data_IF_468330131633
#
_entry.id   IF_468330131633
#
_cell.length_a   1.000
_cell.length_b   1.000
_cell.length_c   1.000
_cell.angle_alpha   90.00
_cell.angle_beta   90.00
_cell.angle_gamma   90.00
#
_symmetry.space_group_name_H-M   'P 1'
#
loop_
_entity.id
_entity.type
_entity.pdbx_description
1 polymer ?
#
# COMPACT_ATOMS: atom_id res chain seq x y z
N UNK A 1 -20.25 2.76 -13.11
CA UNK A 1 -19.52 3.48 -12.26
C UNK A 1 -19.09 4.99 -12.09
N UNK A 2 -19.37 5.83 -11.31
CA UNK A 2 -18.71 6.90 -11.32
C UNK A 2 -16.91 7.66 -11.16
N UNK A 3 -16.38 8.62 -12.24
CA UNK A 3 -15.11 9.11 -11.57
C UNK A 3 -14.92 10.10 -9.87
N UNK A 4 -14.93 9.74 -9.06
CA UNK A 4 -14.37 10.44 -7.76
C UNK A 4 -13.69 11.48 -8.04
N UNK A 5 -12.17 11.07 -8.55
CA UNK A 5 -11.29 11.78 -8.97
C UNK A 5 -10.41 11.87 -10.13
N UNK A 6 -10.13 13.01 -10.31
CA UNK A 6 -8.93 12.75 -11.73
C UNK A 6 -8.01 13.96 -11.26
N UNK A 7 -6.94 14.01 -11.62
CA UNK A 7 -5.93 14.60 -11.28
C UNK A 7 -5.66 15.77 -12.29
N UNK A 8 -5.19 16.98 -11.98
CA UNK A 8 -4.81 18.04 -12.46
C UNK A 8 -6.42 19.19 -12.25
N UNK A 9 -7.20 18.87 -10.94
CA UNK A 9 -8.14 19.58 -10.18
C UNK A 9 -7.63 20.40 -9.12
N UNK A 10 -8.60 21.69 -9.28
CA UNK A 10 -8.02 22.68 -7.72
C UNK A 10 -9.36 22.19 -7.17
N UNK A 11 -8.93 22.14 -5.82
CA UNK A 11 -9.88 22.32 -4.62
C UNK A 11 -10.57 23.14 -4.64
N UNK A 12 -11.36 23.90 -3.75
CA UNK A 12 -12.23 24.87 -3.10
C UNK A 12 -11.28 25.91 -2.16
N UNK A 13 -10.28 25.53 -2.12
CA UNK A 13 -9.57 26.52 -1.58
C UNK A 13 -8.16 26.88 -2.55
N UNK A 14 -8.23 26.28 -3.64
CA UNK A 14 -7.66 26.97 -4.91
C UNK A 14 -5.99 25.86 -4.86
N UNK A 15 -6.29 24.95 -4.01
CA UNK A 15 -5.27 23.71 -4.22
C UNK A 15 -4.85 22.95 -5.32
N UNK A 16 -3.75 23.15 -5.86
CA UNK A 16 -3.93 22.13 -6.80
C UNK A 16 -3.25 20.72 -6.57
N UNK A 17 -4.28 19.76 -7.22
CA UNK A 17 -4.59 18.06 -6.98
C UNK A 17 -3.73 17.54 -8.31
N UNK A 18 -2.39 16.78 -8.19
CA UNK A 18 -1.85 17.10 -9.60
C UNK A 18 -0.95 15.51 -9.47
N UNK A 19 -0.65 15.16 -10.15
CA UNK A 19 -0.27 13.80 -10.08
C UNK A 19 -0.11 12.88 -11.33
N UNK A 20 0.91 11.35 -10.97
CA UNK A 20 0.68 10.59 -11.97
C UNK A 20 0.03 9.32 -11.74
N UNK A 21 0.14 8.57 -10.57
CA UNK A 21 -0.23 7.72 -9.87
C UNK A 21 -0.59 7.91 -8.71
N UNK A 22 -1.82 6.75 -8.50
CA UNK A 22 -2.55 6.95 -7.19
C UNK A 22 -2.22 5.77 -6.75
N UNK A 23 -1.45 6.12 -5.34
CA UNK A 23 -0.56 4.80 -4.79
C UNK A 23 -1.63 3.73 -3.54
N UNK A 24 -2.01 5.02 -2.84
CA UNK A 24 -2.89 3.44 -1.99
C UNK A 24 -4.06 4.42 -1.33
N UNK A 25 -5.56 3.78 -0.93
CA UNK A 25 -6.19 4.35 -0.86
C UNK A 25 -6.37 3.82 1.23
N UNK A 26 -7.06 4.55 2.05
CA UNK A 26 -6.99 4.24 3.45
C UNK A 26 -7.96 4.48 4.20
N UNK A 27 -9.48 3.97 4.72
CA UNK A 27 -10.33 4.99 5.51
C UNK A 27 -8.91 5.10 6.83
N UNK A 28 -9.33 6.17 7.25
CA UNK A 28 -9.54 6.72 9.18
C UNK A 28 -10.57 7.67 9.13
N UNK A 29 -10.74 7.45 11.00
CA UNK A 29 -11.66 8.60 11.39
C UNK A 29 -12.78 8.79 10.37
N UNK A 30 -13.50 7.73 9.44
CA UNK A 30 -14.68 8.24 8.69
C UNK A 30 -14.45 8.75 7.50
N UNK A 31 -13.44 9.36 7.05
CA UNK A 31 -12.70 9.90 5.83
C UNK A 31 -12.04 8.36 5.11
N UNK A 32 -11.95 8.81 3.71
CA UNK A 32 -11.13 7.95 2.74
C UNK A 32 -10.03 9.12 2.51
N UNK A 33 -8.98 8.51 2.75
CA UNK A 33 -7.44 8.92 2.16
C UNK A 33 -6.73 8.67 1.07
N UNK A 34 -5.78 9.26 -0.10
CA UNK A 34 -5.31 8.80 -0.99
C UNK A 34 -4.00 9.48 -1.25
N UNK A 35 -3.14 8.44 -1.39
CA UNK A 35 -1.22 8.83 -1.42
C UNK A 35 -1.32 8.76 -3.30
N UNK A 36 -0.71 10.62 -3.30
CA UNK A 36 -0.07 10.79 -4.63
C UNK A 36 1.29 10.53 -5.03
N UNK A 37 1.28 9.81 -6.13
CA UNK A 37 2.99 10.20 -6.62
C UNK A 37 3.62 11.03 -7.96
N UNK A 38 4.57 11.39 -7.98
CA UNK A 38 4.62 12.11 -9.44
C UNK A 38 5.79 11.53 -10.53
N UNK A 39 5.67 10.06 -10.31
CA UNK A 39 6.69 9.76 -10.85
C UNK A 39 6.29 9.44 -12.92
N UNK A 40 7.81 10.08 -13.51
CA UNK A 40 7.57 10.51 -14.85
C UNK A 40 6.70 11.41 -15.13
N UNK A 41 6.30 12.50 -13.62
CA UNK A 41 5.36 14.04 -14.59
C UNK A 41 6.06 14.73 -15.48
N UNK A 42 5.10 15.24 -16.17
CA UNK A 42 5.68 16.35 -17.43
C UNK A 42 4.76 17.29 -17.15
N UNK A 43 4.52 18.64 -15.95
CA UNK A 43 3.89 19.37 -15.83
C UNK A 43 3.09 20.28 -16.43
N UNK A 44 4.39 20.67 -17.70
CA UNK A 44 4.36 21.59 -19.12
C UNK A 44 4.45 23.18 -18.03
N UNK A 45 2.66 23.79 -18.07
CA UNK A 45 2.75 24.94 -17.47
C UNK A 45 1.91 24.74 -16.29
N UNK A 46 1.71 23.75 -15.74
CA UNK A 46 0.84 23.34 -14.46
C UNK A 46 2.17 23.31 -13.47
N UNK A 47 1.49 23.60 -12.10
CA UNK A 47 2.80 23.68 -10.72
C UNK A 47 3.51 22.19 -10.61
N UNK A 48 4.80 22.18 -10.55
CA UNK A 48 5.46 21.07 -10.38
C UNK A 48 5.05 20.95 -8.60
N UNK A 49 4.71 19.93 -8.58
CA UNK A 49 4.40 19.24 -7.03
C UNK A 49 5.43 18.32 -6.87
N UNK A 50 5.11 17.42 -5.17
CA UNK A 50 5.80 16.90 -4.60
C UNK A 50 4.94 15.79 -4.23
N UNK A 51 4.93 14.89 -3.54
CA UNK A 51 4.33 13.86 -3.34
C UNK A 51 3.00 14.67 -2.12
N UNK A 52 1.45 14.36 -2.38
CA UNK A 52 0.45 14.47 -2.08
C UNK A 52 -0.43 13.35 -1.18
N UNK A 53 -1.33 13.84 -0.32
CA UNK A 53 -2.48 13.27 0.61
C UNK A 53 -3.56 13.95 0.39
N UNK A 54 -4.64 13.21 -0.79
CA UNK A 54 -5.89 13.82 -0.51
C UNK A 54 -6.78 13.21 0.31
N UNK A 55 -8.23 14.10 0.60
CA UNK A 55 -8.99 13.60 1.53
C UNK A 55 -10.09 13.50 0.83
N UNK A 56 -11.02 12.61 1.31
CA UNK A 56 -12.45 12.75 0.70
C UNK A 56 -13.32 12.07 2.20
N UNK A 57 -14.67 13.17 2.63
CA UNK A 57 -14.93 13.38 3.57
C UNK A 57 -16.46 13.04 3.41
N UNK A 58 -16.88 12.38 2.22
CA UNK A 58 -18.12 12.03 1.92
C UNK A 58 -18.30 11.48 0.68
N UNK A 59 -19.22 9.95 0.34
CA UNK A 59 -18.91 8.94 -0.34
C UNK A 59 -19.26 9.98 -1.98
N UNK A 60 -19.85 10.92 -1.85
CA UNK A 60 -20.27 12.14 -3.01
C UNK A 60 -19.39 13.25 -2.79
N UNK A 61 -18.81 13.49 -2.34
CA UNK A 61 -18.58 14.96 -1.76
C UNK A 61 -17.09 15.18 -2.97
N UNK A 62 -16.18 16.31 -2.53
CA UNK A 62 -15.28 17.03 -3.12
C UNK A 62 -14.15 16.51 -2.40
N UNK A 63 -13.47 15.60 -3.34
CA UNK A 63 -11.84 15.57 -2.68
C UNK A 63 -11.08 17.27 -2.18
N UNK A 64 -10.27 16.99 -1.95
CA UNK A 64 -9.46 18.29 -0.74
C UNK A 64 -7.54 18.04 -0.30
N UNK A 65 -7.07 18.54 -0.80
CA UNK A 65 -5.96 18.32 -0.36
C UNK A 65 -5.70 18.72 0.98
N UNK A 66 -5.37 17.67 1.51
CA UNK A 66 -4.72 17.06 3.07
C UNK A 66 -3.36 17.85 3.73
N UNK A 67 -2.65 17.61 2.71
CA UNK A 67 -1.26 17.83 2.95
C UNK A 67 -0.25 17.59 1.43
N UNK A 68 0.60 18.63 1.43
CA UNK A 68 1.26 18.79 0.34
C UNK A 68 3.21 18.54 0.74
N UNK A 69 3.69 17.46 0.08
CA UNK A 69 4.94 17.53 0.45
C UNK A 69 5.94 18.39 0.08
N UNK A 70 6.07 19.61 -0.32
CA UNK A 70 6.63 20.37 -1.23
C UNK A 70 7.72 21.01 -0.92
N UNK A 71 8.88 20.77 -0.03
CA UNK A 71 10.14 20.82 -0.30
C UNK A 71 11.14 20.60 -1.15
N UNK A 72 11.56 21.48 -1.56
CA UNK A 72 12.40 21.85 -2.76
C UNK A 72 13.36 20.87 -2.51
N UNK A 73 14.56 19.75 -3.39
CA UNK A 73 15.90 19.27 -3.76
C UNK A 73 17.02 20.73 -3.95
N UNK A 74 17.99 20.41 -3.05
CA UNK A 74 18.95 21.26 -3.87
C UNK A 74 19.52 21.09 -5.28
N UNK A 75 19.38 22.80 -5.89
CA UNK A 75 19.22 22.72 -7.02
C UNK A 75 20.68 21.82 -7.58
N UNK A 76 20.83 20.95 -8.68
CA UNK A 76 21.61 20.24 -9.39
C UNK A 76 21.81 19.05 -9.03
N UNK A 77 20.96 18.66 -8.04
CA UNK A 77 20.29 17.41 -7.09
C UNK A 77 20.64 16.26 -8.63
N UNK A 78 20.73 16.41 -9.50
CA UNK A 78 20.55 15.30 -10.83
C UNK A 78 19.43 14.34 -10.70
N UNK A 79 18.56 14.76 -9.74
CA UNK A 79 16.80 13.64 -9.83
C UNK A 79 16.19 14.25 -10.56
N UNK A 80 15.54 13.50 -11.22
CA UNK A 80 14.44 13.46 -11.93
C UNK A 80 13.20 14.31 -11.53
N UNK A 81 12.87 14.16 -10.01
CA UNK A 81 12.03 15.13 -9.13
C UNK A 81 12.51 16.53 -8.61
N UNK A 82 12.24 17.64 -8.69
CA UNK A 82 12.71 18.80 -7.52
C UNK A 82 12.60 18.80 -6.60
N UNK A 83 11.22 17.68 -6.30
CA UNK A 83 11.16 17.90 -4.95
C UNK A 83 11.37 16.47 -4.16
N UNK A 84 11.54 16.90 -2.90
CA UNK A 84 12.14 15.97 -1.86
C UNK A 84 11.62 14.75 -2.22
N UNK A 85 10.38 14.74 -2.05
CA UNK A 85 9.71 13.86 -1.98
C UNK A 85 8.63 13.69 -3.17
N UNK A 86 8.55 12.31 -3.70
CA UNK A 86 8.30 12.09 -5.34
C UNK A 86 6.91 11.48 -4.45
N UNK A 87 6.81 10.17 -4.00
CA UNK A 87 5.25 10.07 -3.58
C UNK A 87 5.31 9.35 -2.06
N UNK A 88 3.49 9.35 -2.13
CA UNK A 88 3.36 8.36 -0.90
C UNK A 88 3.41 6.95 -1.26
N UNK A 89 4.39 6.48 -0.13
CA UNK A 89 4.47 5.12 -0.66
C UNK A 89 4.01 4.13 0.20
N UNK A 90 3.38 4.37 1.31
CA UNK A 90 2.63 3.87 2.41
C UNK A 90 1.59 4.54 2.94
N UNK A 91 0.32 4.29 3.22
CA UNK A 91 -0.84 4.93 3.99
C UNK A 91 -1.34 4.18 4.64
N UNK A 92 -1.82 3.68 5.97
CA UNK A 92 -2.34 2.73 7.11
C UNK A 92 -2.70 3.74 8.25
N UNK A 93 -4.15 3.54 8.40
CA UNK A 93 -5.03 3.42 9.75
C UNK A 93 -4.28 2.46 10.73
N UNK A 94 -3.74 3.06 11.81
CA UNK A 94 -3.83 2.15 12.89
C UNK A 94 -4.73 2.25 14.05
N UNK A 95 -5.08 1.51 15.25
CA UNK A 95 -6.00 1.94 16.35
C UNK A 95 -5.47 1.09 17.84
N UNK A 96 -4.93 1.90 18.28
CA UNK A 96 -3.97 2.03 20.04
C UNK A 96 -5.05 1.46 20.78
N UNK A 97 -5.33 0.76 21.71
CA UNK A 97 -5.93 0.21 22.74
C UNK A 97 -4.84 0.29 24.04
N UNK A 98 -3.98 -0.20 23.89
CA UNK A 98 -2.72 -0.65 24.79
C UNK A 98 -1.68 0.49 24.53
N UNK A 99 -1.16 1.36 25.39
CA UNK A 99 0.10 2.09 25.51
C UNK A 99 1.70 1.34 25.37
N UNK A 100 2.53 1.90 25.47
CA UNK A 100 3.46 1.54 25.45
C UNK A 100 3.86 0.65 27.19
N UNK A 101 3.52 1.34 27.96
CA UNK A 101 3.81 0.32 29.16
C UNK A 101 2.86 -0.67 29.62
N UNK A 102 1.99 -1.37 28.51
CA UNK A 102 1.00 -2.54 28.46
C UNK A 102 -0.17 -2.24 29.11
N UNK A 103 -0.51 -0.76 29.42
CA UNK A 103 -1.90 -0.37 30.15
C UNK A 103 -2.91 0.00 28.99
N UNK A 104 -4.03 -0.57 29.52
CA UNK A 104 -5.14 0.25 28.58
C UNK A 104 -5.62 1.24 28.68
N UNK A 105 -5.24 1.87 27.27
CA UNK A 105 -5.77 3.48 26.93
C UNK A 105 -7.45 3.40 27.39
N UNK A 106 -7.69 4.92 28.26
CA UNK A 106 -9.01 5.25 28.49
C UNK A 106 -9.82 5.01 27.57
N UNK A 107 -9.20 5.23 25.77
CA UNK A 107 -10.21 5.43 24.88
C UNK A 107 -9.42 4.90 23.49
N UNK A 108 -9.75 4.20 22.34
CA UNK A 108 -9.41 3.84 21.31
C UNK A 108 -8.56 5.01 20.92
N UNK A 109 -7.47 4.83 20.46
CA UNK A 109 -6.72 6.35 19.59
C UNK A 109 -6.36 6.28 17.92
N UNK A 110 -7.03 6.42 17.39
CA UNK A 110 -6.51 6.11 15.69
C UNK A 110 -5.59 6.95 15.32
N UNK A 111 -4.63 6.64 14.50
CA UNK A 111 -3.67 7.20 13.86
C UNK A 111 -3.31 7.02 12.52
N UNK A 112 -3.38 7.48 11.82
CA UNK A 112 -2.88 7.48 10.30
C UNK A 112 -1.63 8.09 10.53
N UNK A 113 -0.74 6.92 9.24
CA UNK A 113 0.49 6.79 9.36
C UNK A 113 0.62 7.02 7.64
N UNK A 114 1.56 7.92 7.48
CA UNK A 114 1.91 8.04 5.81
C UNK A 114 3.34 7.72 5.71
N UNK A 115 4.05 7.49 4.61
CA UNK A 115 5.27 7.94 4.38
C UNK A 115 5.07 7.92 2.66
N UNK A 116 6.84 8.64 2.93
CA UNK A 116 6.96 8.79 1.34
C UNK A 116 8.13 8.39 0.85
N UNK A 117 8.44 8.15 -0.80
CA UNK A 117 9.78 7.77 -1.32
C UNK A 117 10.40 9.21 -0.81
N UNK A 118 11.84 9.45 -0.44
CA UNK A 118 12.45 10.01 0.06
C UNK A 118 14.11 10.33 -0.98
N UNK A 119 14.66 11.35 -1.69
CA UNK A 119 15.63 11.83 -2.24
C UNK A 119 16.47 12.27 -1.85
N UNK A 120 16.83 12.95 -0.19
CA UNK A 120 17.53 13.58 0.75
C UNK A 120 18.17 12.21 1.95
N UNK A 121 17.40 11.11 1.66
CA UNK A 121 17.90 9.82 2.54
C UNK A 121 17.25 9.95 3.93
N UNK A 122 16.59 10.91 3.75
CA UNK A 122 15.58 10.28 5.43
C UNK A 122 14.44 9.53 5.20
N UNK A 123 14.68 7.95 6.15
CA UNK A 123 13.64 7.20 6.13
C UNK A 123 13.18 7.74 7.55
N UNK A 124 11.51 8.56 6.87
CA UNK A 124 10.55 9.65 7.40
C UNK A 124 9.71 8.64 7.68
N UNK A 125 8.90 8.66 8.80
CA UNK A 125 6.87 8.30 9.50
C UNK A 125 6.32 9.11 9.01
N UNK A 126 5.51 9.92 8.84
CA UNK A 126 4.14 11.08 9.16
C UNK A 126 3.63 11.01 9.77
N UNK A 127 2.96 10.95 10.66
CA UNK A 127 1.16 11.01 11.64
C UNK A 127 0.72 12.32 11.15
N UNK A 128 -0.53 11.64 10.97
CA UNK A 128 -1.81 12.57 11.17
C UNK A 128 -1.80 13.58 12.79
N UNK A 129 -1.89 15.06 12.51
CA UNK A 129 -2.37 15.58 13.85
C UNK A 129 -3.72 15.51 14.15
N UNK A 130 -4.43 14.82 14.85
CA UNK A 130 -6.13 15.26 15.07
C UNK A 130 -6.67 16.42 14.48
N UNK A 131 -6.00 17.58 14.71
CA UNK A 131 -6.40 19.03 14.00
C UNK A 131 -6.02 19.35 12.69
N UNK A 132 -5.66 18.14 12.31
CA UNK A 132 -4.56 17.94 10.24
C UNK A 132 -3.86 18.29 9.96
N UNK A 133 -3.04 17.97 8.90
CA UNK A 133 -1.41 17.83 8.68
C UNK A 133 -0.82 16.75 9.38
N UNK A 134 0.61 17.22 8.78
CA UNK A 134 1.39 15.94 9.14
C UNK A 134 2.77 16.26 10.01
N UNK A 135 2.48 15.48 11.03
CA UNK A 135 3.97 15.24 11.88
C UNK A 135 5.12 14.55 11.34
N UNK A 136 6.28 14.77 10.73
CA UNK A 136 7.62 14.31 10.44
C UNK A 136 8.10 13.61 11.88
N UNK A 137 8.40 12.20 11.53
CA UNK A 137 9.17 11.63 12.87
C UNK A 137 10.49 10.52 11.70
N UNK A 138 11.15 11.26 12.09
CA UNK A 138 12.53 11.08 11.49
C UNK A 138 12.96 9.57 12.17
N UNK A 139 13.29 8.41 11.29
CA UNK A 139 13.83 7.08 12.03
C UNK A 139 15.19 7.24 11.90
N UNK A 140 15.98 7.37 10.66
CA UNK A 140 17.02 6.87 10.39
C UNK A 140 16.99 8.36 9.17
N UNK A 141 18.41 8.54 9.07
CA UNK A 141 19.39 9.62 8.62
C UNK A 141 20.34 8.36 7.61
N UNK A 142 20.39 8.36 6.23
CA UNK A 142 21.10 7.39 4.97
C UNK A 142 21.63 8.45 3.93
N UNK A 143 22.92 7.97 3.93
CA UNK A 143 23.38 8.91 2.38
C UNK A 143 22.14 8.25 1.10
N UNK A 144 21.54 8.77 0.44
CA UNK A 144 20.97 8.64 -1.19
C UNK A 144 19.55 8.62 -1.03
N UNK A 145 18.92 7.18 -1.16
CA UNK A 145 17.44 7.16 -1.41
C UNK A 145 17.27 6.39 0.00
N UNK A 146 16.18 7.13 0.47
CA UNK A 146 15.12 6.42 1.48
C UNK A 146 14.02 6.16 1.25
N UNK A 147 12.85 4.85 1.74
CA UNK A 147 11.83 4.97 1.44
C UNK A 147 11.47 4.35 2.60
N UNK A 148 10.19 4.19 3.46
CA UNK A 148 9.28 3.53 4.18
C UNK A 148 7.97 3.08 3.15
N UNK A 149 8.16 1.93 3.23
CA UNK A 149 7.47 0.88 1.67
C UNK A 149 6.31 0.75 2.21
N UNK A 150 5.74 0.25 3.77
CA UNK A 150 4.81 -0.28 4.10
C UNK A 150 4.92 -0.26 5.69
N UNK A 151 3.95 -0.08 6.25
CA UNK A 151 3.41 -0.41 7.70
C UNK A 151 2.60 -1.20 8.26
N UNK A 152 3.06 -1.81 9.46
CA UNK A 152 2.76 -2.76 10.22
C UNK A 152 1.77 -2.96 11.17
N UNK A 153 1.11 -3.80 12.31
CA UNK A 153 0.36 -3.36 13.19
C UNK A 153 0.13 -4.57 14.03
N UNK A 154 0.67 -4.79 15.19
CA UNK A 154 0.66 -6.31 16.33
C UNK A 154 0.58 -5.78 17.08
N UNK A 155 0.23 -6.52 18.22
CA UNK A 155 0.22 -6.96 19.79
C UNK A 155 1.15 -7.93 20.07
N UNK A 156 2.19 -7.24 20.87
CA UNK A 156 3.17 -8.35 21.30
C UNK A 156 2.24 -9.58 22.51
N UNK A 157 2.42 -10.20 21.69
CA UNK A 157 1.62 -11.41 22.53
C UNK A 157 2.39 -11.84 24.02
N UNK A 158 3.41 -11.45 24.29
CA UNK A 158 3.93 -11.66 25.42
C UNK A 158 4.21 -10.53 26.20
N UNK A 159 4.30 -9.37 25.92
CA UNK A 159 4.24 -8.01 26.52
C UNK A 159 3.06 -7.41 26.77
N UNK A 160 2.26 -7.28 25.49
CA UNK A 160 0.64 -7.02 25.83
C UNK A 160 0.61 -5.78 25.19
N UNK A 161 1.94 -5.16 24.85
CA UNK A 161 1.55 -3.84 23.91
C UNK A 161 1.81 -3.61 22.45
N UNK A 162 0.68 -3.11 22.19
CA UNK A 162 0.62 -2.55 20.49
C UNK A 162 1.54 -1.66 19.99
N UNK A 163 2.13 -2.49 18.93
CA UNK A 163 3.26 -1.69 18.26
C UNK A 163 3.15 -1.28 17.06
N UNK A 164 2.72 -0.15 16.29
CA UNK A 164 3.31 0.05 14.83
C UNK A 164 4.57 -0.03 14.25
N UNK A 165 4.94 -0.84 13.06
CA UNK A 165 5.75 -1.34 12.27
C UNK A 165 6.06 -0.63 11.38
N UNK A 166 7.13 0.35 10.55
CA UNK A 166 7.78 0.88 9.47
C UNK A 166 8.62 -0.23 8.85
N UNK A 167 8.56 -0.52 7.74
CA UNK A 167 9.36 -1.31 6.90
C UNK A 167 10.17 -0.34 6.07
N UNK A 168 11.38 -0.18 6.13
CA UNK A 168 12.10 0.76 5.84
C UNK A 168 13.16 0.16 4.17
N UNK A 169 13.85 0.83 3.65
CA UNK A 169 14.91 0.52 3.16
C UNK A 169 16.10 1.99 3.24
N UNK A 170 17.40 2.16 3.49
CA UNK A 170 18.40 0.30 3.41
C UNK A 170 17.82 0.06 4.78
N UNK A 171 17.35 0.78 5.93
CA UNK A 171 17.53 1.07 7.60
C UNK A 171 16.68 -0.58 8.11
N UNK A 172 16.41 -1.06 7.68
CA UNK A 172 15.37 -2.65 8.06
C UNK A 172 13.66 -2.11 8.82
N UNK A 173 13.17 -2.60 9.76
CA UNK A 173 12.37 -2.58 10.01
C UNK A 173 12.39 -1.93 11.75
N UNK A 174 11.70 -0.48 12.12
CA UNK A 174 11.56 -0.20 12.98
C UNK A 174 10.21 0.02 13.46
N UNK A 175 9.96 -0.43 14.81
CA UNK A 175 8.91 -0.28 15.50
C UNK A 175 8.30 0.87 16.55
N UNK A 176 7.06 1.12 16.72
CA UNK A 176 7.13 1.93 17.67
C UNK A 176 5.70 2.08 18.61
N UNK A 177 5.41 2.59 19.75
CA UNK A 177 4.39 1.96 20.50
C UNK A 177 3.95 3.58 21.14
N UNK A 178 2.27 3.56 21.50
CA UNK A 178 1.52 4.49 21.76
C UNK A 178 2.15 4.97 23.31
N UNK A 179 2.26 6.31 23.35
CA UNK A 179 2.63 6.90 24.73
C UNK A 179 1.37 8.27 24.70
N UNK A 180 0.37 7.73 25.45
CA UNK A 180 -0.57 8.99 26.12
C UNK A 180 0.30 10.29 26.34
N UNK A 181 -0.02 11.59 25.81
CA UNK A 181 0.79 12.88 25.93
C UNK A 181 2.00 13.21 24.60
N UNK A 182 2.29 12.09 24.57
CA UNK A 182 3.18 12.14 23.37
C UNK A 182 3.23 11.45 21.84
N UNK A 183 2.01 11.05 22.08
CA UNK A 183 1.59 9.67 20.14
C UNK A 183 2.22 8.90 20.14
N UNK A 184 2.44 8.22 18.88
CA UNK A 184 3.35 7.53 18.30
C UNK A 184 4.93 7.66 19.10
N UNK A 185 5.64 7.23 19.67
CA UNK A 185 7.03 7.00 19.74
C UNK A 185 7.62 5.80 19.17
N UNK A 186 8.49 5.79 17.97
CA UNK A 186 9.41 4.94 17.73
C UNK A 186 10.65 5.09 17.92
N UNK A 187 11.01 3.52 18.03
CA UNK A 187 12.06 3.18 18.87
C UNK A 187 13.43 3.91 17.88
N UNK A 188 14.41 4.11 18.26
CA UNK A 188 15.53 4.60 17.96
C UNK A 188 16.40 3.78 16.86
N UNK A 189 16.27 2.52 17.48
CA UNK A 189 17.13 1.26 16.49
C UNK A 189 15.97 0.25 15.92
N UNK A 190 16.39 -0.02 14.90
CA UNK A 190 15.14 -1.32 13.88
C UNK A 190 15.25 -2.36 14.84
N UNK A 191 14.35 -3.18 14.86
CA UNK A 191 13.92 -4.73 15.66
C UNK A 191 14.46 -5.36 14.72
N UNK A 192 14.61 -4.93 13.38
CA UNK A 192 15.70 -6.05 12.55
C UNK A 192 16.16 -4.85 11.51
N UNK A 193 17.67 -4.91 11.79
CA UNK A 193 18.58 -4.29 11.07
C UNK A 193 18.15 -4.85 9.24
N UNK A 194 18.45 -4.04 7.77
CA UNK A 194 17.89 -4.83 6.87
C UNK A 194 19.10 -5.82 6.64
N UNK A 195 18.71 -7.01 6.63
CA UNK A 195 19.75 -8.30 6.27
C UNK A 195 19.98 -7.97 4.79
N UNK A 196 21.06 -7.94 3.99
CA UNK A 196 21.39 -7.89 2.47
C UNK A 196 19.97 -7.23 1.60
N UNK A 197 20.25 -5.76 1.39
CA UNK A 197 19.47 -5.38 0.27
C UNK A 197 17.88 -5.82 -0.06
N UNK A 198 17.33 -6.59 0.67
CA UNK A 198 15.86 -6.55 0.63
C UNK A 198 15.10 -5.17 1.04
N UNK A 199 13.84 -4.61 0.59
CA UNK A 199 12.70 -3.85 1.18
C UNK A 199 11.49 -4.36 2.14
N UNK A 200 11.51 -4.23 3.12
CA UNK A 200 9.84 -4.62 3.61
C UNK A 200 9.03 -3.89 2.57
N UNK A 201 8.27 -4.98 2.15
CA UNK A 201 6.85 -4.29 0.99
C UNK A 201 5.57 -4.74 1.39
N UNK A 202 5.34 -5.77 2.67
CA UNK A 202 3.89 -6.05 3.34
C UNK A 202 3.94 -6.37 4.41
N UNK A 203 3.26 -5.92 5.49
CA UNK A 203 3.42 -6.90 6.59
C UNK A 203 1.56 -7.11 6.49
N UNK A 204 1.65 -8.61 7.29
CA UNK A 204 0.37 -9.25 8.08
C UNK A 204 0.47 -10.09 9.19
N UNK A 205 -0.63 -9.93 10.32
CA UNK A 205 -0.58 -10.46 11.06
C UNK A 205 -1.24 -12.13 10.15
N UNK A 206 -0.59 -13.10 11.07
CA UNK A 206 -1.52 -14.53 10.45
C UNK A 206 -1.10 -15.53 11.31
N UNK A 207 -1.88 -16.68 11.95
CA UNK A 207 -1.95 -17.29 13.28
C UNK A 207 -1.17 -16.89 14.54
N UNK A 208 -2.01 -15.51 14.69
CA UNK A 208 -1.20 -15.22 16.05
C UNK A 208 0.21 -14.11 15.97
N UNK A 209 0.85 -14.11 14.44
CA UNK A 209 2.32 -13.56 14.88
C UNK A 209 1.98 -12.42 13.60
N UNK A 210 2.72 -11.62 13.73
CA UNK A 210 3.45 -10.35 12.67
C UNK A 210 4.39 -11.31 11.53
N UNK A 211 3.96 -10.74 10.17
CA UNK A 211 5.13 -11.24 9.33
C UNK A 211 5.44 -10.30 8.02
N UNK A 212 6.29 -10.39 7.80
CA UNK A 212 6.77 -9.58 6.68
C UNK A 212 7.22 -9.72 5.62
N UNK A 213 6.67 -9.81 4.47
CA UNK A 213 7.47 -10.21 3.22
C UNK A 213 8.78 -9.25 2.58
N UNK A 214 10.49 -9.94 2.94
CA UNK A 214 11.68 -9.06 2.71
C UNK A 214 12.31 -9.64 0.92
N UNK A 215 12.16 -9.41 -0.13
CA UNK A 215 12.95 -10.50 -0.83
C UNK A 215 14.34 -11.15 -0.13
N UNK A 216 14.12 -12.55 -0.62
CA UNK A 216 13.73 -13.30 -1.28
C UNK A 216 12.40 -14.17 -0.12
N UNK A 217 12.40 -13.53 1.21
CA UNK A 217 11.84 -14.38 2.27
C UNK A 217 10.39 -13.74 2.74
N UNK A 218 9.82 -14.38 3.64
CA UNK A 218 8.80 -14.19 4.40
C UNK A 218 10.03 -14.54 5.74
N UNK A 219 9.70 -13.03 6.37
CA UNK A 219 10.06 -13.31 7.90
C UNK A 219 8.65 -13.36 9.05
N UNK A 220 8.92 -13.70 10.06
CA UNK A 220 7.91 -13.97 11.28
C UNK A 220 8.45 -13.22 12.56
N UNK A 221 7.64 -12.29 12.77
CA UNK A 221 8.57 -11.54 14.45
C UNK A 221 7.78 -13.09 15.13
N UNK A 222 9.45 -12.82 16.34
CA UNK A 222 8.92 -13.56 17.53
C UNK A 222 8.49 -13.08 18.35
N UNK A 223 7.50 -13.03 19.39
CA UNK A 223 7.26 -11.83 20.20
C UNK A 223 8.34 -11.77 21.90
N UNK A 224 8.26 -10.77 22.55
CA UNK A 224 9.40 -10.64 23.57
C UNK A 224 9.52 -9.26 24.06
N UNK A 225 10.02 -9.07 25.16
CA UNK A 225 11.20 -7.68 25.45
C UNK A 225 12.29 -7.54 24.75
N UNK A 226 12.76 -8.59 24.12
CA UNK A 226 13.54 -8.63 23.18
C UNK A 226 13.48 -9.04 21.61
N UNK A 227 12.13 -8.74 21.41
CA UNK A 227 11.90 -9.42 20.23
C UNK A 227 13.08 -9.85 18.99
N UNK A 228 12.77 -10.73 17.88
CA UNK A 228 13.35 -11.06 17.20
C UNK A 228 12.50 -11.65 15.46
N UNK A 229 13.68 -11.38 14.57
CA UNK A 229 12.97 -11.76 13.14
C UNK A 229 13.68 -12.99 12.89
N UNK A 230 12.97 -14.47 12.71
CA UNK A 230 13.26 -15.10 12.01
C UNK A 230 12.41 -15.27 10.36
N UNK A 231 13.55 -15.96 9.84
CA UNK A 231 13.44 -16.48 8.02
C UNK A 231 12.05 -17.73 8.54
N UNK A 232 11.20 -17.49 7.93
CA UNK A 232 10.24 -18.37 7.57
C UNK A 232 10.09 -19.42 6.63
N UNK A 233 10.06 -18.48 5.77
CA UNK A 233 10.05 -18.77 4.10
C UNK A 233 11.33 -18.21 3.22
N UNK A 234 11.63 -19.08 1.85
CA UNK A 234 12.42 -18.65 1.04
C UNK A 234 11.62 -18.97 -0.40
N UNK A 235 11.71 -18.20 -1.18
CA UNK A 235 10.78 -17.91 -2.80
C UNK A 235 11.62 -18.01 -3.62
N UNK A 236 11.58 -18.33 -4.42
CA UNK A 236 12.11 -18.00 -5.92
C UNK A 236 12.22 -16.98 -6.73
N UNK A 237 13.33 -16.39 -6.28
CA UNK A 237 13.11 -14.90 -6.47
C UNK A 237 14.54 -14.65 -7.57
N UNK A 238 14.56 -14.22 -9.13
CA UNK A 238 15.48 -13.23 -10.04
C UNK A 238 15.15 -11.44 -9.67
N UNK A 239 16.22 -11.22 -9.11
CA UNK A 239 16.83 -9.49 -9.41
C UNK A 239 16.29 -9.36 -10.78
N UNK A 240 15.60 -8.44 -11.46
CA UNK A 240 14.67 -8.19 -12.67
C UNK A 240 16.10 -7.00 -13.02
N UNK A 241 16.44 -6.72 -13.99
CA UNK A 241 17.07 -5.26 -14.46
C UNK A 241 15.85 -4.30 -14.67
N UNK A 242 15.91 -3.70 -13.37
CA UNK A 242 14.88 -2.17 -12.65
C UNK A 242 14.47 -3.18 -11.43
N UNK A 243 14.82 -3.68 -10.95
CA UNK A 243 15.00 -3.82 -9.45
C UNK A 243 13.13 -4.23 -9.31
N UNK A 244 13.27 -6.14 -9.59
CA UNK A 244 11.85 -5.93 -9.02
C UNK A 244 11.94 -6.14 -7.28
N UNK A 245 11.12 -5.91 -6.94
CA UNK A 245 10.70 -5.94 -4.76
C UNK A 245 10.21 -7.43 -4.51
N UNK A 246 10.29 -8.56 -5.06
CA UNK A 246 9.25 -10.23 -4.95
C UNK A 246 8.42 -10.10 -4.32
N UNK A 247 7.66 -10.20 -2.95
CA UNK A 247 6.72 -10.46 -2.81
C UNK A 247 6.12 -8.65 -2.09
N UNK A 248 4.47 -8.99 -3.13
CA UNK A 248 3.89 -7.36 -2.88
C UNK A 248 2.90 -7.41 -1.81
N UNK A 249 1.60 -6.88 -1.83
CA UNK A 249 0.93 -7.59 -0.69
C UNK A 249 0.70 -8.93 0.05
N UNK A 250 0.54 -8.58 1.03
CA UNK A 250 0.48 -9.35 1.84
C UNK A 250 -0.91 -9.51 2.80
N UNK A 251 -1.61 -10.63 3.13
CA UNK A 251 -2.64 -10.65 3.90
C UNK A 251 -2.78 -12.02 4.46
N UNK A 252 -3.38 -12.50 5.90
CA UNK A 252 -4.12 -13.65 6.22
C UNK A 252 -5.39 -13.97 5.50
N UNK A 253 -5.89 -15.16 4.99
CA UNK A 253 -6.53 -16.05 4.60
C UNK A 253 -6.74 -17.26 5.32
N UNK A 254 -8.13 -17.91 5.13
CA UNK A 254 -8.01 -18.87 5.67
C UNK A 254 -7.74 -20.10 4.10
N UNK A 255 -6.79 -21.10 4.76
CA UNK A 255 -6.60 -21.90 3.91
C UNK A 255 -7.39 -23.45 3.59
N UNK A 256 -7.53 -23.86 2.64
CA UNK A 256 -8.26 -25.36 2.42
C UNK A 256 -8.70 -26.54 3.35
N UNK A 257 -7.47 -26.25 4.68
CA UNK A 257 -7.74 -26.99 5.67
C UNK A 257 -8.36 -26.69 7.00
N UNK A 258 -8.54 -25.44 6.44
CA UNK A 258 -9.04 -24.16 7.87
C UNK A 258 -8.12 -23.83 8.52
N UNK A 259 -7.08 -23.59 8.24
CA UNK A 259 -5.91 -22.78 8.90
C UNK A 259 -5.61 -21.64 9.10
N UNK A 260 -5.29 -20.32 9.28
CA UNK A 260 -4.95 -19.25 8.69
C UNK A 260 -3.30 -19.66 7.80
N UNK A 261 -3.60 -19.11 6.71
CA UNK A 261 -2.26 -19.06 5.72
C UNK A 261 -1.79 -17.90 5.30
N UNK A 262 -0.92 -17.13 4.68
CA UNK A 262 -0.91 -16.03 4.48
C UNK A 262 -1.23 -16.28 2.48
N UNK A 263 -1.50 -15.23 1.94
CA UNK A 263 -1.53 -14.93 0.57
C UNK A 263 -0.92 -13.84 0.16
N UNK A 264 0.20 -13.64 -1.08
CA UNK A 264 1.36 -12.51 -1.53
C UNK A 264 1.55 -12.97 -3.11
N UNK A 265 1.69 -11.73 -3.82
CA UNK A 265 1.73 -11.56 -5.00
C UNK A 265 2.55 -11.55 -5.18
N UNK A 266 3.37 -12.47 -6.17
CA UNK A 266 4.94 -12.03 -6.58
C UNK A 266 5.02 -11.23 -7.69
N UNK A 267 5.83 -10.17 -7.91
CA UNK A 267 5.92 -9.29 -8.60
C UNK A 267 6.89 -9.79 -9.73
N UNK A 268 6.89 -9.76 -11.07
CA UNK A 268 7.76 -10.01 -12.07
C UNK A 268 7.38 -10.44 -13.42
N UNK A 269 8.27 -10.98 -14.20
CA UNK A 269 7.87 -11.97 -15.03
C UNK A 269 7.70 -13.47 -15.36
N UNK A 270 7.55 -13.56 -13.73
CA UNK A 270 7.22 -15.23 -12.89
C UNK A 270 5.55 -14.89 -12.11
N UNK A 271 4.99 -13.67 -12.61
CA UNK A 271 4.26 -12.96 -11.54
C UNK A 271 3.25 -13.91 -11.17
N UNK A 272 2.89 -14.56 -9.59
CA UNK A 272 2.19 -15.46 -9.44
C UNK A 272 1.19 -14.95 -7.75
N UNK A 273 0.02 -15.45 -7.60
CA UNK A 273 -0.28 -15.63 -6.50
C UNK A 273 0.03 -16.79 -5.51
N UNK A 274 0.49 -16.97 -4.19
CA UNK A 274 1.54 -17.93 -3.95
C UNK A 274 0.83 -17.53 -2.30
N UNK A 275 0.33 -18.77 -1.85
CA UNK A 275 0.03 -18.76 -0.95
C UNK A 275 0.88 -19.65 0.70
N UNK A 276 1.23 -18.94 1.56
CA UNK A 276 2.21 -19.54 2.66
C UNK A 276 1.71 -20.46 3.57
N UNK A 277 1.26 -21.66 4.00
CA UNK A 277 0.64 -22.15 5.28
C UNK A 277 1.26 -22.51 6.52
N UNK A 278 1.35 -21.63 7.21
CA UNK A 278 2.40 -21.73 8.57
C UNK A 278 2.38 -23.15 9.14
N UNK A 279 0.46 -23.96 9.28
CA UNK A 279 0.92 -24.85 10.30
C UNK A 279 1.00 -26.08 9.16
N UNK A 280 2.00 -25.66 8.01
CA UNK A 280 2.43 -27.28 7.33
C UNK A 280 3.76 -26.39 6.81
N UNK A 281 4.21 -26.39 8.19
CA UNK A 281 6.01 -25.72 7.56
C UNK A 281 5.85 -24.53 6.70
N UNK A 282 5.11 -23.62 6.74
CA UNK A 282 5.35 -22.48 5.61
C UNK A 282 5.29 -23.15 4.44
N UNK A 283 4.25 -24.16 4.09
CA UNK A 283 4.28 -24.86 2.37
C UNK A 283 3.88 -23.75 1.74
N UNK A 284 4.22 -23.77 0.43
CA UNK A 284 4.46 -22.87 -0.35
C UNK A 284 3.61 -23.72 -1.66
N UNK A 285 1.83 -22.92 -2.11
CA UNK A 285 1.33 -23.19 -2.47
C UNK A 285 1.22 -21.99 -4.02
N UNK A 286 1.32 -21.93 -5.48
CA UNK A 286 0.89 -21.22 -6.09
C UNK A 286 -0.57 -21.47 -6.20
N UNK A 287 -1.31 -20.58 -6.22
CA UNK A 287 -2.72 -20.33 -6.49
C UNK A 287 -2.94 -20.17 -7.98
N UNK A 288 -2.34 -19.11 -8.09
CA UNK A 288 -2.28 -19.08 -9.79
C UNK A 288 -1.21 -18.00 -10.35
N UNK A 289 -0.82 -18.73 -11.44
CA UNK A 289 0.44 -18.25 -12.50
C UNK A 289 -0.36 -16.89 -12.94
N UNK A 290 0.43 -15.82 -12.72
CA UNK A 290 -0.52 -14.31 -13.06
C UNK A 290 -0.31 -14.44 -14.54
N UNK A 291 0.97 -14.98 -15.21
CA UNK A 291 1.39 -14.44 -16.19
C UNK A 291 0.66 -15.50 -17.42
N UNK A 292 0.69 -16.27 -17.37
CA UNK A 292 -0.01 -17.42 -18.14
C UNK A 292 -1.44 -16.99 -18.11
N UNK A 293 -2.13 -16.71 -16.72
CA UNK A 293 -3.61 -16.65 -16.85
C UNK A 293 -4.15 -15.21 -17.71
N UNK A 294 -3.22 -14.34 -17.11
CA UNK A 294 -3.03 -13.13 -18.24
C UNK A 294 -2.93 -13.20 -19.58
N UNK A 295 -2.28 -13.83 -20.09
CA UNK A 295 -1.82 -14.29 -21.11
C UNK A 295 -3.10 -14.69 -22.36
N UNK A 296 -3.46 -15.86 -21.37
CA UNK A 296 -4.23 -16.34 -22.03
C UNK A 296 -5.72 -16.42 -21.90
N UNK A 297 -6.04 -14.87 -21.23
CA UNK A 297 -7.54 -14.01 -20.78
C UNK A 297 -7.69 -12.91 -21.76
N UNK A 298 -5.89 -12.44 -22.36
CA UNK A 298 -5.67 -11.23 -23.26
C UNK A 298 -5.89 -11.82 -24.39
N UNK A 299 -5.42 -13.10 -24.75
CA UNK A 299 -5.15 -13.53 -25.85
C UNK A 299 -3.67 -12.85 -26.37
N UNK A 300 -2.64 -12.69 -25.63
CA UNK A 300 -1.54 -11.53 -26.19
C UNK A 300 -0.39 -11.91 -25.08
N UNK A 301 0.80 -12.03 -25.32
CA UNK A 301 1.50 -12.05 -24.43
C UNK A 301 1.71 -11.01 -23.14
N UNK A 302 1.67 -11.47 -22.33
CA UNK A 302 2.01 -10.45 -20.91
C UNK A 302 3.91 -10.58 -20.20
N UNK A 303 4.43 -10.22 -20.12
CA UNK A 303 5.52 -10.37 -20.10
C UNK A 303 6.16 -9.86 -18.24
N UNK A 304 5.57 -9.09 -17.79
CA UNK A 304 5.90 -9.13 -16.18
C UNK A 304 4.52 -7.99 -15.97
N UNK A 305 4.20 -8.73 -14.57
CA UNK A 305 2.57 -8.00 -14.16
C UNK A 305 3.75 -7.92 -12.48
N UNK A 306 2.57 -6.94 -12.08
CA UNK A 306 2.62 -6.52 -10.39
C UNK A 306 1.26 -7.37 -9.93
N UNK A 307 1.16 -7.83 -9.23
CA UNK A 307 -0.36 -8.57 -8.41
C UNK A 307 -0.46 -8.25 -6.79
N UNK A 308 -1.26 -7.65 -6.22
CA UNK A 308 -1.46 -7.43 -5.30
C UNK A 308 -0.44 -5.70 -5.23
N UNK A 309 -0.41 -4.89 -5.83
CA UNK A 309 0.94 -3.76 -5.69
C UNK A 309 0.88 -3.15 -4.23
N UNK A 310 -0.07 -3.09 -3.71
CA UNK A 310 -0.17 -2.35 -1.77
C UNK A 310 -0.18 -3.41 -1.39
N UNK A 311 -1.85 -3.71 -1.33
CA UNK A 311 -2.18 -4.57 -0.07
C UNK A 311 -3.58 -5.43 -0.92
N UNK A 312 -4.11 -6.34 -0.51
CA UNK A 312 -5.18 -7.25 -0.77
C UNK A 312 -6.35 -6.99 -0.44
N UNK A 313 -7.21 -6.39 -0.93
CA UNK A 313 -8.51 -5.60 -0.34
C UNK A 313 -9.46 -7.07 0.15
N UNK A 314 -9.78 -7.43 1.36
CA UNK A 314 -11.24 -8.04 2.01
C UNK A 314 -12.54 -7.10 1.49
N UNK A 315 -12.76 -7.79 0.88
CA UNK A 315 -14.55 -7.81 0.91
C UNK A 315 -15.91 -8.55 1.75
N UNK A 316 -16.08 -8.01 2.92
CA UNK A 316 -16.82 -8.26 3.81
C UNK A 316 -15.54 -9.16 5.16
N UNK A 317 -14.49 -8.68 5.71
CA UNK A 317 -13.98 -8.74 6.42
C UNK A 317 -14.01 -9.17 8.24
N UNK A 318 -15.72 -9.10 8.05
CA UNK A 318 -16.09 -9.68 9.27
C UNK A 318 -16.87 -10.87 8.73
N UNK A 319 -16.70 -11.63 7.60
CA UNK A 319 -17.20 -12.42 7.14
C UNK A 319 -16.42 -13.72 7.30
N UNK A 320 -16.19 -15.34 7.86
CA UNK A 320 -15.62 -16.10 7.82
C UNK A 320 -14.49 -16.41 6.20
N UNK A 321 -15.35 -15.96 5.23
CA UNK A 321 -14.63 -16.10 4.12
C UNK A 321 -14.61 -15.19 3.08
N UNK A 322 -13.88 -13.79 3.09
CA UNK A 322 -14.04 -12.56 2.51
C UNK A 322 -13.55 -12.79 0.91
N UNK A 323 -14.02 -12.49 -0.07
CA UNK A 323 -14.01 -12.04 -1.27
C UNK A 323 -12.36 -11.32 -1.22
N UNK A 324 -11.65 -11.06 -2.18
CA UNK A 324 -10.45 -10.25 -2.24
C UNK A 324 -10.22 -9.36 -3.56
N UNK A 325 -10.29 -8.52 -3.35
CA UNK A 325 -9.61 -7.74 -4.49
C UNK A 325 -8.38 -7.59 -4.73
N UNK A 326 -7.28 -7.97 -6.02
CA UNK A 326 -5.89 -7.53 -6.12
C UNK A 326 -6.16 -6.94 -7.04
N UNK A 327 -5.07 -5.58 -7.02
CA UNK A 327 -4.82 -5.10 -7.80
C UNK A 327 -3.51 -5.38 -9.14
N UNK A 328 -4.03 -5.45 -10.13
CA UNK A 328 -2.98 -6.05 -11.34
C UNK A 328 -2.73 -4.58 -11.87
N UNK A 329 -1.33 -5.18 -12.38
CA UNK A 329 -0.67 -4.37 -13.11
C UNK A 329 0.48 -4.69 -14.31
N UNK A 330 0.28 -4.27 -15.67
CA UNK A 330 0.76 -5.22 -16.67
C UNK A 330 1.51 -4.15 -17.21
N UNK A 331 2.43 -4.95 -17.77
CA UNK A 331 3.68 -4.59 -18.88
C UNK A 331 4.11 -4.96 -20.26
N UNK A 332 4.06 -4.17 -21.17
CA UNK A 332 3.41 -3.47 -21.17
C UNK A 332 1.85 -2.62 -21.22
N UNK A 333 1.26 -1.66 -20.49
CA UNK A 333 0.03 -1.28 -20.60
C UNK A 333 -0.52 -2.33 -21.76
N UNK A 334 -1.75 -2.64 -21.56
CA UNK A 334 -2.32 -2.94 -23.03
C UNK A 334 -3.15 -2.27 -23.39
N UNK A 335 -3.99 -1.33 -22.94
CA UNK A 335 -5.02 -0.35 -23.46
C UNK A 335 -5.36 0.65 -22.01
N UNK A 336 -6.44 1.44 -22.26
CA UNK A 336 -6.86 2.74 -21.39
C UNK A 336 -7.85 1.64 -20.24
N UNK A 337 -8.16 0.62 -20.47
CA UNK A 337 -8.70 -0.13 -19.12
C UNK A 337 -8.12 -0.59 -18.03
N UNK A 338 -8.40 -0.81 -16.63
CA UNK A 338 -7.90 -1.13 -16.09
C UNK A 338 -8.19 -2.68 -15.42
N UNK A 339 -7.48 -3.74 -15.14
CA UNK A 339 -7.96 -4.88 -14.90
C UNK A 339 -7.17 -5.22 -13.42
N UNK A 340 -8.23 -5.94 -13.05
CA UNK A 340 -8.04 -6.61 -11.26
C UNK A 340 -8.50 -7.96 -11.32
N UNK A 341 -7.72 -8.67 -10.44
CA UNK A 341 -8.50 -10.01 -9.69
C UNK A 341 -9.43 -10.09 -8.46
N UNK A 342 -10.20 -11.03 -8.63
CA UNK A 342 -11.63 -10.84 -7.89
C UNK A 342 -11.13 -12.50 -7.25
N UNK A 343 -10.54 -12.88 -6.01
CA UNK A 343 -10.45 -14.28 -5.80
C UNK A 343 -11.69 -14.34 -4.55
N UNK A 344 -12.17 -15.66 -4.69
CA UNK A 344 -13.45 -15.67 -3.72
C UNK A 344 -12.49 -16.53 -2.97
N UNK A 345 -13.55 -16.86 -2.20
CA UNK A 345 -13.89 -17.45 -0.80
C UNK A 345 -12.87 -19.52 -0.67
N UNK A 346 -13.09 -19.75 -2.24
CA UNK A 346 -12.56 -20.78 -2.50
C UNK A 346 -11.55 -21.49 -2.69
N UNK A 347 -10.44 -19.84 -2.97
CA UNK A 347 -9.37 -19.70 -4.16
C UNK A 347 -9.79 -19.20 -5.64
N UNK A 348 -10.52 -19.62 -5.79
CA UNK A 348 -10.71 -19.29 -7.79
C UNK A 348 -10.63 -17.92 -7.52
N UNK A 349 -10.01 -17.77 -8.92
CA UNK A 349 -9.29 -16.27 -9.28
C UNK A 349 -10.53 -15.84 -10.27
N UNK A 350 -11.11 -14.83 -10.69
CA UNK A 350 -11.51 -14.42 -11.82
C UNK A 350 -11.33 -12.91 -12.45
N UNK A 351 -10.74 -13.18 -13.35
CA UNK A 351 -10.06 -11.41 -13.94
C UNK A 351 -11.19 -11.04 -14.55
N UNK A 352 -11.34 -9.40 -13.55
CA UNK A 352 -12.10 -8.54 -14.46
C UNK A 352 -11.56 -7.40 -14.55
N UNK A 353 -12.22 -6.50 -15.83
CA UNK A 353 -11.76 -5.47 -16.51
C UNK A 353 -12.78 -4.39 -16.27
N UNK A 354 -12.50 -3.03 -15.66
CA UNK A 354 -12.91 -1.99 -15.45
C UNK A 354 -12.60 -1.51 -16.54
N UNK A 355 -13.51 -1.16 -17.75
CA UNK A 355 -13.99 -0.38 -18.53
C UNK A 355 -13.45 1.26 -18.73
N UNK A 356 -12.66 1.78 -19.50
CA UNK A 356 -12.52 3.42 -19.63
C UNK A 356 -13.64 4.01 -19.42
N UNK A 357 -14.32 3.51 -20.91
CA UNK A 357 -15.22 3.37 -20.64
C UNK A 357 -16.95 4.05 -20.00
N UNK A 358 -16.91 3.04 -18.77
CA UNK A 358 -17.80 2.83 -17.68
C UNK A 358 -18.06 3.29 -16.65
N UNK A 359 -16.33 4.46 -16.73
CA UNK A 359 -16.23 5.79 -16.11
C UNK A 359 -16.80 6.79 -16.49
N UNK A 360 -17.66 7.68 -15.75
CA UNK A 360 -18.09 9.01 -16.23
C UNK A 360 -17.56 10.06 -15.34
N UNK A 361 -17.09 11.22 -16.49
CA UNK A 361 -16.61 11.13 -17.91
C UNK A 361 -15.31 10.26 -18.24
N UNK A 362 -15.41 9.28 -19.11
CA UNK A 362 -14.41 8.26 -19.69
C UNK A 362 -13.36 9.08 -19.44
N UNK A 363 -12.07 8.01 -18.96
CA UNK A 363 -10.60 8.42 -18.51
C UNK A 363 -9.83 7.27 -18.79
N UNK A 364 -8.82 7.77 -18.85
CA UNK A 364 -7.62 6.37 -19.12
C UNK A 364 -6.96 5.92 -17.94
N UNK A 365 -7.19 4.53 -17.79
CA UNK A 365 -7.17 3.93 -16.43
C UNK A 365 -5.66 3.05 -15.96
N UNK A 366 -5.39 2.41 -17.54
CA UNK A 366 -4.42 1.51 -17.73
C UNK A 366 -4.22 0.72 -16.81
N UNK A 367 -4.07 0.35 -15.46
CA UNK A 367 -4.01 0.10 -14.22
C UNK A 367 -4.53 -0.05 -12.82
N UNK A 368 -4.97 -1.19 -11.86
CA UNK A 368 -5.49 -0.56 -10.80
C UNK A 368 -4.34 -1.10 -9.85
N UNK A 369 -3.75 0.00 -8.88
CA UNK A 369 -2.72 -0.04 -7.71
C UNK A 369 -3.76 -0.31 -6.01
N UNK A 370 -4.91 0.16 -6.07
CA UNK A 370 -5.41 0.06 -4.83
C UNK A 370 -6.93 -0.10 -4.61
N UNK A 371 -7.32 -0.73 -3.58
CA UNK A 371 -8.92 -0.55 -3.29
C UNK A 371 -9.10 -0.42 -1.99
N UNK A 372 -10.41 -0.09 -1.72
CA UNK A 372 -10.64 0.97 -0.14
C UNK A 372 -12.56 0.50 -0.27
N UNK A 373 -13.01 -0.24 0.35
CA UNK A 373 -14.20 -0.13 0.58
C UNK A 373 -14.73 1.38 1.43
N UNK A 374 -15.71 1.53 1.08
CA UNK A 374 -16.11 2.82 1.67
C UNK A 374 -16.21 3.14 3.10
N UNK A 375 -15.74 3.72 3.60
CA UNK A 375 -15.76 4.15 4.94
C UNK A 375 -17.12 4.96 5.48
N UNK A 376 -17.94 5.79 4.70
CA UNK A 376 -18.85 6.35 4.30
C UNK A 376 -20.02 5.40 4.79
N UNK A 377 -21.59 5.79 6.04
CA UNK A 377 -22.33 5.04 6.69
C UNK A 377 -22.83 5.54 5.33
N UNK A 378 -23.08 6.62 4.56
CA UNK A 378 -24.46 6.52 3.88
C UNK A 378 -24.01 5.15 2.69
N UNK A 379 -22.79 4.42 2.21
CA UNK A 379 -22.61 3.55 1.65
C UNK A 379 -23.00 2.28 1.93
N UNK A 380 -23.18 2.34 3.45
CA UNK A 380 -23.60 0.70 4.22
C UNK A 380 -22.23 -0.30 3.85
N UNK A 381 -21.32 0.25 3.42
CA UNK A 381 -20.51 -0.72 2.96
C UNK A 381 -20.42 -1.38 1.49
N UNK A 382 -20.97 -1.16 0.56
CA UNK A 382 -21.84 -1.39 -0.38
C UNK A 382 -20.93 -0.66 -1.47
N UNK A 383 -20.09 0.26 -1.39
CA UNK A 383 -19.44 1.20 -2.18
C UNK A 383 -17.71 0.49 -2.10
N UNK A 384 -16.97 0.53 -3.10
CA UNK A 384 -16.04 0.39 -3.20
C UNK A 384 -15.07 1.72 -4.11
N UNK A 385 -13.82 2.24 -3.85
CA UNK A 385 -13.64 2.91 -4.41
C UNK A 385 -12.00 2.15 -4.51
N UNK A 386 -11.58 2.68 -5.81
CA UNK A 386 -10.85 2.05 -6.75
C UNK A 386 -9.64 3.23 -7.24
N UNK A 387 -8.45 2.98 -7.19
CA UNK A 387 -7.44 3.99 -7.52
C UNK A 387 -6.01 2.83 -8.23
N UNK A 388 -5.87 4.21 -9.58
CA UNK A 388 -4.71 3.86 -10.06
C UNK A 388 -3.98 4.52 -10.94
N UNK A 389 -3.57 3.86 -11.87
CA UNK A 389 -2.31 4.57 -12.93
C UNK A 389 -1.23 3.98 -12.37
N UNK A 390 -0.56 3.91 -13.71
CA UNK A 390 1.32 3.61 -13.79
C UNK A 390 1.77 4.35 -15.02
N UNK A 391 2.84 4.73 -14.27
CA UNK A 391 3.69 5.20 -15.67
C UNK A 391 4.61 4.57 -16.46
N UNK A 392 4.74 3.22 -16.28
CA UNK A 392 5.24 2.42 -16.70
C UNK A 392 6.82 3.07 -17.89
N UNK A 393 7.39 3.55 -17.16
CA UNK A 393 8.43 4.71 -16.82
C UNK A 393 8.61 5.65 -18.97
N UNK A 394 7.04 5.71 -18.48
CA UNK A 394 6.46 6.42 -20.00
C UNK A 394 6.65 8.04 -19.47
N UNK A 395 6.93 9.22 -20.01
CA UNK A 395 6.10 10.70 -19.53
C UNK A 395 4.51 10.80 -19.85
N UNK A 396 3.98 10.88 -18.34
CA UNK A 396 3.03 10.92 -17.89
C UNK A 396 2.57 12.54 -17.08
N UNK A 397 1.47 12.81 -17.13
CA UNK A 397 0.78 14.09 -16.65
C UNK A 397 -0.48 13.99 -15.91
N UNK A 398 -0.63 14.32 -14.52
CA UNK A 398 -2.04 14.40 -14.31
C UNK A 398 -3.02 13.24 -14.58
N UNK A 399 -2.63 11.72 -14.35
CA UNK A 399 -3.26 10.39 -15.06
C UNK A 399 -3.44 9.74 -13.86
N UNK A 400 -3.27 10.12 -12.07
CA UNK A 400 -3.98 9.48 -11.04
C UNK A 400 -5.52 9.58 -11.22
N UNK A 401 -6.34 8.97 -10.68
CA UNK A 401 -7.68 8.86 -10.46
C UNK A 401 -7.38 7.78 -9.62
N UNK A 402 -9.66 8.39 -9.25
CA UNK A 402 -10.46 7.38 -8.49
C UNK A 402 -11.70 7.09 -8.61
N UNK A 403 -12.24 6.05 -8.99
CA UNK A 403 -13.50 5.43 -9.69
C UNK A 403 -14.23 4.72 -8.42
N UNK A 404 -15.40 5.30 -8.51
CA UNK A 404 -16.56 4.29 -7.11
C UNK A 404 -17.88 3.81 -7.90
N UNK A 405 -17.56 2.64 -7.19
CA UNK A 405 -18.49 1.37 -7.58
C UNK A 405 -19.19 0.89 -6.43
N UNK A 406 -20.51 0.32 -6.71
CA UNK A 406 -21.22 -0.51 -5.85
C UNK A 406 -20.62 -1.76 -5.85
N UNK A 407 -20.61 -3.07 -4.72
CA UNK A 407 -19.95 -4.37 -5.04
C UNK A 407 -20.41 -5.47 -6.43
N UNK A 408 -21.72 -5.25 -6.97
CA UNK A 408 -22.27 -5.80 -7.54
C UNK A 408 -21.89 -5.32 -8.66
N UNK A 409 -21.34 -4.32 -8.70
CA UNK A 409 -21.03 -3.80 -10.46
C UNK A 409 -19.55 -3.46 -10.40
N UNK A 410 -18.80 -3.97 -9.70
CA UNK A 410 -17.20 -4.13 -9.62
C UNK A 410 -17.19 -5.80 -10.01
#
# INVERSE_FOLDING_TARGET
>A
MSLSFAAGARDDADAFMGGTELRVLTEHAGALFAGIETWMDRPGSDPVIGAQILRLDSSEGAWVLDHHFDEDLPRGSGRRSTKRNEGVTALRSVTFNVGADGSRLPTSVPVLLAACRDFLGKASVYQRDPAGGFAEHLLADVRGKATVRSFGFHRDQVTGVERAFAGTLPTGIFSGAYQPGKGLVWDSEPELPSPSAGRPMAFAECDGALHVAIAPAIWRRVDGAAPRWEQVAEYPFVVTTGGSSGMRGLTSIIGPDGNPALLAGLEGAKCKMVRFEPANDYRQVTEIDVIDDLSTQLGREVKYAIAANNTITALNATGRKPEHLISIQIHPVPDANANYYVRDATGRYTLKTLPNTSVTPPHTLGTTRTFSVSPFPSDARQVVFVGGYDADNNPSHNTAWVARSTLNLI
#
